data_IF_912100033381
#
_entry.id   IF_912100033381
#
_cell.length_a   1.000
_cell.length_b   1.000
_cell.length_c   1.000
_cell.angle_alpha   90.00
_cell.angle_beta   90.00
_cell.angle_gamma   90.00
#
_symmetry.space_group_name_H-M   'P 1'
#
loop_
_entity.id
_entity.type
_entity.pdbx_description
1 polymer ?
#
# COMPACT_ATOMS: atom_id res chain seq x y z
N UNK A 1 12.36 8.08 -25.93
CA UNK A 1 12.05 6.98 -26.82
C UNK A 1 10.45 7.45 -26.88
N UNK A 2 9.70 7.92 -28.08
CA UNK A 2 8.59 7.82 -27.93
C UNK A 2 7.42 6.57 -28.44
N UNK A 3 8.17 5.44 -28.63
CA UNK A 3 7.52 4.29 -29.03
C UNK A 3 7.36 3.27 -27.83
N UNK A 4 7.78 3.94 -26.63
CA UNK A 4 7.50 3.17 -25.05
C UNK A 4 6.62 4.32 -24.58
N UNK A 5 5.88 5.20 -25.73
CA UNK A 5 4.99 5.80 -24.61
C UNK A 5 3.31 5.15 -25.75
N UNK A 6 2.68 4.87 -24.63
CA UNK A 6 1.52 3.90 -25.41
C UNK A 6 0.16 4.95 -24.89
N UNK A 7 -0.65 5.93 -25.79
CA UNK A 7 -1.74 6.29 -25.64
C UNK A 7 -3.04 5.79 -25.72
N UNK A 8 -4.12 6.33 -25.26
CA UNK A 8 -5.49 5.80 -25.75
C UNK A 8 -6.14 6.60 -26.85
N UNK A 9 -6.90 6.25 -27.76
CA UNK A 9 -7.42 7.06 -29.16
C UNK A 9 -8.33 8.13 -28.76
N UNK A 10 -8.50 8.32 -27.40
CA UNK A 10 -8.52 9.41 -26.57
C UNK A 10 -8.15 10.55 -25.73
N UNK A 11 -6.84 10.15 -25.88
CA UNK A 11 -6.19 10.56 -25.20
C UNK A 11 -5.78 12.32 -25.68
N UNK A 12 -5.16 13.34 -24.80
CA UNK A 12 -5.78 15.07 -24.97
C UNK A 12 -4.41 15.08 -24.35
N UNK A 13 -2.98 15.61 -25.33
CA UNK A 13 -1.78 15.70 -24.83
C UNK A 13 -1.70 17.14 -24.37
N UNK A 14 -3.08 17.98 -24.59
CA UNK A 14 -2.85 19.09 -23.80
C UNK A 14 -2.79 19.00 -22.43
N UNK A 15 -3.16 18.04 -21.70
CA UNK A 15 -3.69 17.60 -20.68
C UNK A 15 -1.97 17.14 -19.71
N UNK A 16 -1.28 17.44 -20.80
CA UNK A 16 0.14 16.43 -19.91
C UNK A 16 1.13 18.07 -20.42
N UNK A 17 1.61 18.44 -19.10
CA UNK A 17 2.75 19.28 -19.12
C UNK A 17 3.38 19.62 -18.67
N UNK A 18 4.72 19.64 -18.60
CA UNK A 18 6.55 19.52 -17.28
C UNK A 18 6.63 18.30 -17.52
N UNK A 19 6.00 17.08 -17.64
CA UNK A 19 6.79 15.79 -17.35
C UNK A 19 7.93 15.27 -18.48
N UNK A 20 8.66 14.85 -16.99
CA UNK A 20 9.62 13.73 -17.53
C UNK A 20 8.88 11.97 -17.64
N UNK A 21 9.30 11.20 -19.08
CA UNK A 21 8.84 10.05 -19.34
C UNK A 21 10.22 9.27 -19.72
N UNK A 22 10.00 8.19 -18.50
CA UNK A 22 11.07 6.77 -18.86
C UNK A 22 10.58 5.48 -19.14
N UNK A 23 11.16 4.67 -19.94
CA UNK A 23 10.70 3.64 -19.25
C UNK A 23 9.19 3.45 -20.38
N UNK A 24 8.69 2.03 -20.13
CA UNK A 24 6.93 1.60 -20.55
C UNK A 24 6.18 2.59 -20.20
N UNK A 25 5.62 3.73 -20.62
CA UNK A 25 4.37 4.19 -20.17
C UNK A 25 2.52 4.02 -20.89
N UNK A 26 2.12 3.77 -20.18
CA UNK A 26 0.69 3.51 -20.85
C UNK A 26 -0.18 4.97 -20.37
N UNK A 27 -0.79 5.07 -20.89
CA UNK A 27 -1.85 6.66 -20.59
C UNK A 27 -3.54 6.46 -21.50
N UNK A 28 -4.21 6.13 -20.46
CA UNK A 28 -6.00 6.13 -20.43
C UNK A 28 -6.22 7.26 -21.36
N UNK A 29 -7.61 7.40 -20.90
CA UNK A 29 -8.50 8.26 -21.60
C UNK A 29 -8.17 9.68 -21.04
N UNK A 30 -7.90 11.14 -21.29
CA UNK A 30 -8.05 12.08 -20.68
C UNK A 30 -8.97 13.16 -21.14
N UNK A 31 -10.01 13.49 -20.11
CA UNK A 31 -11.09 14.24 -20.15
C UNK A 31 -10.59 15.44 -20.21
N UNK A 32 -10.96 16.50 -20.75
CA UNK A 32 -10.89 18.30 -19.70
C UNK A 32 -12.33 18.66 -18.71
N UNK A 33 -11.86 17.83 -17.73
CA UNK A 33 -13.19 18.23 -16.78
C UNK A 33 -11.83 18.21 -15.42
N UNK A 34 -12.74 17.98 -14.16
CA UNK A 34 -12.47 18.16 -13.35
C UNK A 34 -12.62 17.17 -12.06
N UNK A 35 -11.90 16.33 -11.27
CA UNK A 35 -12.54 15.58 -10.44
C UNK A 35 -12.04 15.88 -9.13
N UNK A 36 -13.54 15.60 -8.43
CA UNK A 36 -14.00 16.39 -6.92
C UNK A 36 -13.94 15.25 -6.00
N UNK A 37 -12.95 15.24 -4.79
CA UNK A 37 -13.42 15.08 -3.50
C UNK A 37 -13.15 15.58 -2.36
N UNK A 38 -14.31 15.83 -1.90
CA UNK A 38 -14.76 17.19 -0.57
C UNK A 38 -14.52 18.07 -1.16
N UNK A 39 -13.43 18.77 -0.66
CA UNK A 39 -13.40 20.29 -0.68
C UNK A 39 -12.05 20.61 -1.84
N UNK A 40 -12.01 19.48 -2.41
CA UNK A 40 -10.55 19.11 -3.19
C UNK A 40 -10.88 19.04 -4.86
N UNK A 41 -10.88 20.16 -5.58
CA UNK A 41 -10.91 19.69 -6.68
C UNK A 41 -9.36 20.09 -7.61
N UNK A 42 -9.55 19.29 -8.90
CA UNK A 42 -8.24 19.07 -9.26
C UNK A 42 -8.94 18.86 -10.72
N UNK A 43 -7.96 19.21 -11.97
CA UNK A 43 -8.59 18.75 -13.36
C UNK A 43 -7.85 17.97 -13.83
N UNK A 44 -8.41 16.96 -14.68
CA UNK A 44 -7.75 15.47 -14.96
C UNK A 44 -6.50 15.88 -15.98
N UNK A 45 -5.55 15.33 -16.08
CA UNK A 45 -3.70 15.61 -16.67
C UNK A 45 -2.95 15.10 -15.65
N UNK A 46 -1.75 15.11 -16.09
CA UNK A 46 -0.15 14.75 -15.66
C UNK A 46 0.34 16.11 -15.73
N UNK A 47 1.08 16.59 -14.50
CA UNK A 47 1.15 17.96 -14.56
C UNK A 47 2.60 18.01 -13.55
N UNK A 48 3.79 18.55 -13.91
CA UNK A 48 4.85 18.85 -13.31
C UNK A 48 5.52 17.38 -12.46
N UNK A 49 5.94 16.37 -12.72
CA UNK A 49 6.23 14.94 -12.56
C UNK A 49 6.68 14.31 -13.30
N UNK A 50 7.62 13.74 -12.70
CA UNK A 50 8.56 12.64 -13.24
C UNK A 50 7.93 10.86 -13.04
N UNK A 51 7.91 10.67 -14.59
CA UNK A 51 7.18 8.92 -14.23
C UNK A 51 7.98 7.77 -15.13
N UNK A 52 8.21 6.68 -13.96
CA UNK A 52 8.60 5.78 -15.11
C UNK A 52 8.38 4.42 -15.18
N UNK A 53 7.71 3.65 -15.84
CA UNK A 53 7.56 2.91 -15.70
C UNK A 53 5.88 2.47 -15.77
N UNK A 54 5.38 3.36 -16.16
CA UNK A 54 3.76 3.20 -15.41
C UNK A 54 2.74 3.20 -16.20
N UNK A 55 1.42 2.60 -15.61
CA UNK A 55 0.20 2.23 -16.37
C UNK A 55 -0.78 3.29 -15.68
N UNK A 56 -1.44 4.16 -16.22
CA UNK A 56 -2.69 4.82 -16.19
C UNK A 56 -4.05 4.96 -16.56
N UNK A 57 -4.72 4.81 -15.61
CA UNK A 57 -6.36 4.13 -16.06
C UNK A 57 -7.22 5.49 -16.69
N UNK A 58 -7.76 5.88 -16.58
CA UNK A 58 -8.71 6.75 -17.51
C UNK A 58 -9.12 7.47 -16.51
N UNK A 59 -8.80 9.21 -16.78
CA UNK A 59 -9.36 10.42 -16.45
C UNK A 59 -8.25 10.47 -14.84
N UNK A 60 -7.07 10.72 -14.76
CA UNK A 60 -6.48 10.62 -13.60
C UNK A 60 -5.79 11.76 -13.49
N UNK A 61 -5.76 12.18 -12.56
CA UNK A 61 -5.17 13.74 -12.07
C UNK A 61 -3.84 13.71 -11.34
N UNK A 62 -2.83 13.80 -11.84
CA UNK A 62 -1.09 13.34 -11.53
C UNK A 62 -0.43 14.52 -11.44
N UNK A 63 -0.70 15.67 -10.28
CA UNK A 63 -0.09 16.70 -9.88
C UNK A 63 1.24 17.01 -9.48
N UNK A 64 2.21 17.69 -9.44
CA UNK A 64 3.40 17.76 -8.59
C UNK A 64 3.79 16.55 -7.87
N UNK A 65 3.93 15.37 -8.57
CA UNK A 65 4.71 14.25 -8.34
C UNK A 65 6.60 13.78 -8.61
N UNK A 66 6.98 13.88 -7.84
CA UNK A 66 8.80 14.05 -7.92
C UNK A 66 9.15 13.17 -8.68
N UNK A 67 8.75 11.19 -8.15
CA UNK A 67 8.84 10.85 -8.64
C UNK A 67 7.98 9.24 -7.98
N UNK A 68 7.54 9.06 -9.55
CA UNK A 68 6.58 7.64 -9.54
C UNK A 68 6.96 7.10 -10.14
N UNK A 69 7.16 5.74 -9.88
CA UNK A 69 7.58 4.62 -10.56
C UNK A 69 7.58 3.36 -10.37
N UNK A 70 7.11 2.27 -11.41
CA UNK A 70 6.11 0.69 -11.75
C UNK A 70 5.31 1.03 -10.47
N UNK A 71 4.41 1.44 -11.49
CA UNK A 71 2.44 1.49 -10.15
C UNK A 71 1.76 1.51 -12.18
N UNK A 72 0.67 0.47 -11.28
CA UNK A 72 -0.62 0.68 -12.30
C UNK A 72 -1.63 1.19 -11.53
N UNK A 73 -2.03 2.25 -12.22
CA UNK A 73 -2.83 3.18 -11.66
C UNK A 73 -4.17 2.95 -12.15
N UNK A 74 -5.62 3.08 -11.49
CA UNK A 74 -6.67 2.67 -11.72
C UNK A 74 -7.49 4.36 -12.04
N UNK A 75 -8.70 4.25 -12.22
CA UNK A 75 -9.62 5.44 -13.38
C UNK A 75 -9.87 6.30 -11.84
N UNK A 76 -9.89 7.61 -12.33
CA UNK A 76 -10.00 8.36 -11.71
C UNK A 76 -9.13 8.80 -10.45
N UNK A 77 -7.87 8.84 -10.36
CA UNK A 77 -6.87 8.53 -9.13
C UNK A 77 -6.37 9.94 -9.05
N UNK A 78 -6.82 10.48 -7.89
CA UNK A 78 -6.13 11.80 -7.73
C UNK A 78 -4.32 11.03 -6.96
N UNK A 79 -3.74 12.31 -7.66
CA UNK A 79 -2.04 12.26 -7.15
C UNK A 79 -1.73 13.88 -6.96
N UNK A 80 -1.22 14.06 -5.38
CA UNK A 80 -0.85 15.95 -5.59
C UNK A 80 0.12 16.05 -4.43
N UNK A 81 1.09 16.26 -4.64
CA UNK A 81 2.17 16.79 -4.17
C UNK A 81 2.62 15.87 -3.70
N UNK A 82 3.57 14.64 -3.83
CA UNK A 82 4.18 13.72 -3.51
C UNK A 82 5.15 13.78 -4.06
N UNK A 83 6.04 13.15 -3.05
CA UNK A 83 7.50 13.15 -3.09
C UNK A 83 8.07 11.72 -4.44
N UNK A 84 7.84 10.88 -3.40
CA UNK A 84 8.04 9.31 -3.74
C UNK A 84 6.75 8.26 -3.39
N UNK A 85 6.63 7.88 -4.90
CA UNK A 85 6.00 6.75 -4.98
C UNK A 85 6.44 5.60 -5.96
N UNK A 86 7.21 4.14 -5.12
CA UNK A 86 7.99 3.19 -5.80
C UNK A 86 7.36 2.19 -5.58
N UNK A 87 7.87 1.22 -6.78
CA UNK A 87 7.62 -0.13 -6.32
C UNK A 87 8.99 -0.97 -6.81
N UNK A 88 9.52 -1.74 -6.28
CA UNK A 88 11.09 -2.61 -6.29
C UNK A 88 10.52 -3.88 -6.79
N UNK A 89 11.94 -4.58 -7.63
CA UNK A 89 11.49 -5.42 -7.98
C UNK A 89 11.34 -6.63 -7.05
N UNK A 90 11.53 -6.46 -5.72
CA UNK A 90 11.45 -7.18 -4.15
C UNK A 90 9.83 -6.79 -3.57
N UNK A 91 9.07 -6.55 -4.19
CA UNK A 91 8.25 -5.83 -3.22
C UNK A 91 7.35 -6.73 -3.29
N UNK A 92 6.52 -6.58 -1.84
CA UNK A 92 5.74 -8.02 -1.13
C UNK A 92 4.47 -7.19 -0.57
N UNK A 93 4.88 -6.41 -0.64
CA UNK A 93 3.30 -5.65 -0.10
C UNK A 93 2.72 -5.60 1.64
N UNK A 94 3.51 -6.14 2.28
CA UNK A 94 3.36 -6.48 3.72
C UNK A 94 3.16 -7.99 3.96
N UNK A 95 2.97 -8.73 2.91
CA UNK A 95 3.20 -10.56 2.81
C UNK A 95 4.65 -11.02 3.60
N UNK A 96 4.64 -12.00 4.04
CA UNK A 96 5.79 -12.52 4.79
C UNK A 96 6.11 -13.56 3.57
N UNK A 97 6.03 -13.40 2.86
CA UNK A 97 6.58 -14.39 1.28
C UNK A 97 7.88 -13.89 1.08
N UNK A 98 8.73 -14.83 0.18
CA UNK A 98 9.83 -14.76 0.01
C UNK A 98 10.20 -14.25 -1.77
N UNK A 99 10.62 -13.96 -2.51
CA UNK A 99 10.76 -13.37 -3.73
C UNK A 99 11.43 -14.43 -4.80
N UNK A 100 11.28 -14.87 -5.60
CA UNK A 100 12.68 -15.64 -6.03
C UNK A 100 13.78 -15.27 -6.09
N UNK A 101 14.68 -16.17 -5.54
CA UNK A 101 16.50 -16.28 -5.22
C UNK A 101 16.27 -14.95 -3.82
N UNK A 102 15.32 -14.79 -2.88
CA UNK A 102 15.83 -14.46 -1.94
C UNK A 102 15.93 -15.17 -0.49
N UNK A 103 16.91 -15.03 -0.15
CA UNK A 103 17.06 -16.05 0.96
C UNK A 103 16.25 -15.86 2.35
N UNK A 104 16.04 -16.77 3.12
CA UNK A 104 15.27 -17.26 4.10
C UNK A 104 15.68 -15.32 5.44
N UNK A 105 16.42 -15.40 5.13
CA UNK A 105 16.90 -14.13 6.20
C UNK A 105 15.97 -12.62 6.31
N UNK A 106 15.64 -12.40 5.27
CA UNK A 106 15.02 -11.33 4.47
C UNK A 106 13.81 -11.60 4.72
N UNK A 107 13.11 -12.43 5.18
CA UNK A 107 11.95 -12.81 5.59
C UNK A 107 11.32 -12.29 6.71
N UNK A 108 10.37 -11.71 6.73
CA UNK A 108 9.59 -10.62 7.65
C UNK A 108 8.53 -11.35 8.46
N UNK A 109 9.26 -11.29 9.75
CA UNK A 109 8.07 -12.12 10.72
C UNK A 109 7.74 -10.76 11.43
N UNK A 110 6.35 -11.48 11.72
CA UNK A 110 5.70 -10.68 13.03
C UNK A 110 5.59 -11.26 14.18
N UNK A 111 6.14 -11.26 15.43
CA UNK A 111 6.35 -11.61 16.54
C UNK A 111 4.89 -11.25 17.44
N UNK A 112 4.37 -12.33 18.20
CA UNK A 112 3.05 -11.97 18.57
C UNK A 112 3.28 -12.44 19.69
N UNK A 113 2.70 -12.12 20.82
CA UNK A 113 2.59 -12.65 22.27
C UNK A 113 3.92 -12.68 23.10
N UNK A 114 4.93 -12.12 23.10
CA UNK A 114 6.30 -11.94 23.00
C UNK A 114 6.78 -12.60 24.43
N UNK A 115 6.14 -12.55 25.38
CA UNK A 115 6.46 -12.81 27.18
C UNK A 115 7.28 -14.11 27.44
N UNK A 116 6.93 -14.83 26.16
CA UNK A 116 7.56 -16.70 26.02
C UNK A 116 8.28 -16.75 24.93
N UNK A 117 8.41 -15.75 24.15
CA UNK A 117 9.53 -16.02 22.69
C UNK A 117 9.18 -16.70 21.62
N UNK A 118 9.86 -16.11 20.49
CA UNK A 118 9.65 -17.49 19.92
C UNK A 118 8.01 -18.20 19.10
N UNK A 119 7.14 -16.84 19.03
CA UNK A 119 5.70 -17.18 18.72
C UNK A 119 6.00 -16.12 17.06
N UNK A 120 6.35 -16.60 16.22
CA UNK A 120 6.64 -15.77 14.96
C UNK A 120 5.20 -16.15 14.08
N UNK A 121 5.18 -15.17 13.39
CA UNK A 121 4.01 -15.18 12.48
C UNK A 121 4.21 -14.96 10.93
N UNK A 122 4.07 -15.16 10.09
CA UNK A 122 3.77 -14.77 8.67
C UNK A 122 2.74 -14.19 8.58
N UNK A 123 2.30 -12.52 7.84
CA UNK A 123 1.33 -12.05 7.78
C UNK A 123 1.23 -12.36 6.24
N UNK A 124 -0.20 -12.19 5.87
CA UNK A 124 -0.53 -12.17 4.69
C UNK A 124 -1.58 -11.26 4.68
N UNK A 125 -2.34 -11.25 3.27
CA UNK A 125 -3.80 -10.75 2.65
C UNK A 125 -4.65 -11.28 2.84
N UNK A 126 -5.17 -11.00 3.90
CA UNK A 126 -6.71 -11.45 4.31
C UNK A 126 -6.27 -12.30 5.38
N UNK A 127 -5.11 -12.21 6.51
CA UNK A 127 -5.20 -13.17 7.56
C UNK A 127 -5.97 -12.76 8.61
N UNK A 128 -6.36 -13.47 9.24
CA UNK A 128 -8.13 -13.70 10.24
C UNK A 128 -6.86 -13.93 11.86
N UNK A 129 -7.86 -13.67 12.88
CA UNK A 129 -7.07 -13.69 14.36
C UNK A 129 -6.92 -15.48 14.60
N UNK A 130 -7.90 -16.33 13.75
CA UNK A 130 -7.61 -17.96 13.87
C UNK A 130 -6.59 -17.92 13.67
N UNK A 131 -5.99 -17.25 12.15
CA UNK A 131 -4.93 -17.55 11.65
C UNK A 131 -3.68 -17.46 12.28
N UNK A 132 -3.50 -16.32 13.08
CA UNK A 132 -2.56 -15.81 14.02
C UNK A 132 -2.42 -16.95 15.53
N UNK A 133 -3.26 -17.59 15.49
CA UNK A 133 -3.82 -17.75 17.02
C UNK A 133 -3.03 -19.35 16.78
N UNK A 134 -3.49 -19.99 15.98
CA UNK A 134 -2.90 -21.48 15.03
C UNK A 134 -1.69 -21.28 15.20
N UNK A 135 -0.82 -20.66 14.54
CA UNK A 135 0.58 -20.23 14.59
C UNK A 135 1.08 -19.90 15.35
N UNK A 136 0.64 -18.92 16.55
CA UNK A 136 1.30 -19.09 18.13
C UNK A 136 1.42 -20.18 18.81
N UNK A 137 -0.20 -20.96 18.73
CA UNK A 137 -0.59 -21.80 19.27
C UNK A 137 0.53 -23.12 19.71
N UNK A 138 0.99 -23.23 18.01
CA UNK A 138 1.32 -24.66 17.86
C UNK A 138 2.46 -24.14 17.62
N UNK A 139 3.43 -23.33 17.93
CA UNK A 139 5.02 -22.62 17.88
C UNK A 139 5.91 -23.84 17.47
N UNK A 140 5.36 -25.02 18.72
CA UNK A 140 6.28 -26.44 18.93
C UNK A 140 6.21 -27.71 17.79
N UNK A 141 5.18 -27.24 17.20
CA UNK A 141 5.01 -28.24 15.97
C UNK A 141 5.62 -27.87 15.04
N UNK A 142 7.13 -28.34 14.34
CA UNK A 142 7.65 -27.77 13.34
C UNK A 142 7.35 -28.63 11.96
N UNK A 143 6.34 -29.42 11.70
CA UNK A 143 5.90 -30.06 10.81
C UNK A 143 5.13 -29.09 10.16
N UNK A 144 3.59 -28.79 11.14
CA UNK A 144 3.03 -28.13 11.09
C UNK A 144 3.17 -25.91 10.70
N UNK A 145 4.26 -26.04 11.39
CA UNK A 145 5.09 -24.50 10.62
C UNK A 145 5.65 -24.66 9.74
N UNK A 146 6.26 -25.74 8.99
CA UNK A 146 6.84 -25.67 7.92
C UNK A 146 5.71 -25.78 6.45
N UNK A 147 4.18 -26.46 6.61
CA UNK A 147 2.78 -26.28 6.11
C UNK A 147 2.49 -24.84 6.08
N UNK A 148 2.53 -24.15 7.24
CA UNK A 148 2.04 -22.49 7.34
C UNK A 148 2.94 -21.73 6.55
N UNK A 149 3.80 -22.09 6.24
CA UNK A 149 4.98 -20.84 5.70
C UNK A 149 5.25 -21.59 4.42
N UNK A 150 4.18 -22.90 3.85
CA UNK A 150 4.58 -23.25 2.43
C UNK A 150 3.52 -22.73 1.77
N UNK A 151 1.91 -22.92 2.78
CA UNK A 151 0.70 -22.49 2.48
C UNK A 151 0.73 -20.69 1.81
N UNK A 152 1.79 -19.92 3.15
CA UNK A 152 1.95 -18.29 2.64
C UNK A 152 2.67 -18.44 1.55
N UNK A 153 3.52 -18.95 1.01
CA UNK A 153 4.42 -18.84 -0.11
C UNK A 153 3.81 -19.21 -1.41
N UNK A 154 2.92 -20.52 -0.93
CA UNK A 154 1.91 -20.69 -2.36
C UNK A 154 1.17 -19.69 -2.74
N UNK A 155 0.25 -19.00 -1.66
CA UNK A 155 -0.58 -18.01 -1.30
C UNK A 155 0.09 -16.97 -2.30
N UNK A 156 0.59 -16.66 -2.51
CA UNK A 156 1.05 -15.11 -3.51
C UNK A 156 2.47 -15.52 -4.29
N UNK A 157 2.19 -15.13 -6.06
CA UNK A 157 3.02 -15.50 -6.78
C UNK A 157 4.65 -14.75 -6.50
N UNK A 158 5.50 -15.66 -6.22
CA UNK A 158 7.27 -14.89 -5.77
C UNK A 158 8.11 -14.76 -6.71
N UNK A 159 7.35 -14.06 -8.58
CA UNK A 159 8.27 -13.27 -9.10
C UNK A 159 8.51 -11.71 -8.76
N UNK A 160 9.29 -11.75 -9.51
CA UNK A 160 10.25 -10.45 -9.51
C UNK A 160 9.71 -9.51 -10.25
N UNK A 161 9.64 -8.22 -9.75
CA UNK A 161 9.25 -7.06 -10.63
C UNK A 161 7.40 -6.91 -10.93
N UNK A 162 6.82 -7.16 -9.73
CA UNK A 162 5.58 -6.65 -9.77
C UNK A 162 5.09 -4.99 -9.31
N UNK A 163 4.64 -4.77 -10.17
CA UNK A 163 3.85 -3.49 -10.06
C UNK A 163 3.38 -3.10 -8.80
N UNK A 164 3.56 -1.97 -8.17
CA UNK A 164 2.80 -1.28 -7.04
C UNK A 164 1.05 -1.26 -7.63
N UNK A 165 0.16 -1.46 -6.60
CA UNK A 165 -1.16 -1.06 -7.37
C UNK A 165 -1.69 0.11 -6.88
N UNK A 166 -2.55 1.23 -7.22
CA UNK A 166 -3.65 2.30 -6.93
C UNK A 166 -4.77 1.59 -7.70
N UNK A 167 -6.19 1.46 -6.57
CA UNK A 167 -7.11 1.29 -7.36
C UNK A 167 -8.04 2.84 -7.65
N UNK A 168 -9.02 2.75 -8.36
CA UNK A 168 -9.83 3.80 -9.19
C UNK A 168 -10.27 4.55 -7.92
N UNK A 169 -10.76 5.49 -8.36
CA UNK A 169 -10.54 6.97 -7.61
C UNK A 169 -9.70 7.03 -6.25
N UNK A 170 -8.83 6.25 -5.93
CA UNK A 170 -7.89 6.33 -4.43
C UNK A 170 -6.92 7.79 -5.01
N UNK A 171 -7.53 9.02 -3.49
CA UNK A 171 -7.07 9.80 -3.36
C UNK A 171 -5.63 9.86 -2.66
N UNK A 172 -4.54 10.38 -2.92
CA UNK A 172 -3.02 10.56 -2.38
C UNK A 172 -2.60 11.95 -2.81
N UNK A 173 -2.70 12.79 -1.01
CA UNK A 173 -2.37 14.34 -0.95
C UNK A 173 -1.59 13.90 -0.03
N UNK A 174 -0.26 14.91 -0.92
CA UNK A 174 0.74 15.73 0.66
C UNK A 174 1.44 14.75 1.33
N UNK A 175 1.69 13.49 0.69
CA UNK A 175 2.48 12.03 1.31
C UNK A 175 4.02 12.57 1.26
N UNK A 176 5.01 11.95 1.95
CA UNK A 176 6.04 12.00 1.24
C UNK A 176 6.77 10.91 0.54
N UNK A 177 6.63 9.62 1.20
CA UNK A 177 7.52 8.08 0.85
C UNK A 177 6.55 7.18 0.78
N UNK A 178 6.31 6.77 -0.72
CA UNK A 178 5.23 5.46 -0.46
C UNK A 178 6.04 4.95 -1.51
N UNK A 179 6.19 3.41 -0.42
CA UNK A 179 7.62 2.67 -1.37
C UNK A 179 6.59 0.68 -1.02
N UNK A 180 7.03 0.34 -2.35
CA UNK A 180 6.08 -0.92 -2.34
C UNK A 180 4.61 -1.49 -1.33
N UNK A 181 3.90 -0.68 -2.15
CA UNK A 181 2.88 -0.40 -1.89
C UNK A 181 1.29 -0.55 -2.77
N UNK A 182 0.62 -1.65 -1.99
CA UNK A 182 -0.80 -2.19 -2.91
C UNK A 182 -1.52 -1.38 -2.11
N UNK A 183 -2.68 -0.44 -2.84
CA UNK A 183 -3.76 0.22 -2.60
C UNK A 183 -4.99 0.31 -3.04
N UNK A 184 -5.64 -0.23 -2.42
CA UNK A 184 -7.45 -1.09 -3.25
C UNK A 184 -8.28 0.30 -3.47
N UNK A 185 -8.90 0.62 -4.76
CA UNK A 185 -9.93 1.40 -4.69
C UNK A 185 -10.70 2.08 -3.51
N UNK A 186 -11.44 3.68 -4.02
CA UNK A 186 -11.89 4.35 -3.06
C UNK A 186 -11.16 4.80 -1.89
N UNK A 187 -9.56 4.57 -1.53
CA UNK A 187 -8.77 4.66 -0.73
C UNK A 187 -8.50 6.21 -0.72
N UNK A 188 -8.35 6.74 0.56
CA UNK A 188 -7.82 8.30 0.93
C UNK A 188 -6.48 8.21 1.67
N UNK A 189 -5.35 8.23 1.52
CA UNK A 189 -4.16 8.94 2.04
C UNK A 189 -3.69 10.75 2.16
N UNK A 190 -3.64 11.18 3.17
CA UNK A 190 -3.40 12.35 3.15
C UNK A 190 -2.19 12.76 4.64
N UNK A 191 -1.10 13.68 3.75
CA UNK A 191 -0.09 13.78 4.93
C UNK A 191 0.86 12.86 5.54
N UNK A 192 0.91 11.75 5.08
CA UNK A 192 1.81 10.50 5.36
C UNK A 192 3.30 11.08 5.07
N UNK A 193 3.83 10.62 6.40
CA UNK A 193 5.35 10.98 6.16
C UNK A 193 5.66 9.17 5.63
N UNK A 194 5.96 8.13 5.83
CA UNK A 194 6.10 6.90 5.01
C UNK A 194 5.05 5.80 5.39
N UNK A 195 4.95 5.68 4.03
CA UNK A 195 4.25 3.86 4.07
C UNK A 195 5.33 3.15 3.06
N UNK A 196 5.61 2.05 3.65
CA UNK A 196 6.87 0.86 3.23
C UNK A 196 6.39 -0.30 3.54
N UNK A 197 6.28 -1.27 2.80
CA UNK A 197 5.70 -2.34 2.48
C UNK A 197 4.06 -2.59 2.83
N UNK A 198 3.42 -2.29 2.35
CA UNK A 198 2.28 -2.63 3.08
C UNK A 198 0.99 -2.79 1.81
N UNK A 199 -0.12 -3.60 2.24
CA UNK A 199 -1.30 -3.84 1.68
C UNK A 199 -2.51 -2.77 2.13
N UNK A 200 -3.14 -1.82 1.84
CA UNK A 200 -4.12 -1.36 2.13
C UNK A 200 -5.15 -1.37 1.45
N UNK A 201 -6.11 -2.34 2.05
CA UNK A 201 -7.37 -2.71 1.47
C UNK A 201 -8.63 -1.93 1.76
N UNK A 202 -9.30 -1.63 0.48
CA UNK A 202 -10.30 -0.61 0.21
C UNK A 202 -11.29 -0.64 -0.28
N UNK A 203 -12.69 -0.20 -0.47
CA UNK A 203 -13.57 -0.41 -1.53
C UNK A 203 -14.71 0.68 -1.17
N UNK A 204 -15.50 0.42 -1.82
CA UNK A 204 -16.54 1.81 -2.11
C UNK A 204 -17.56 1.80 -1.07
N UNK A 205 -17.61 0.35 -0.52
CA UNK A 205 -18.71 0.69 1.21
C UNK A 205 -17.44 0.83 2.14
N UNK A 206 -16.30 0.20 1.95
CA UNK A 206 -15.31 0.17 3.37
C UNK A 206 -13.77 0.57 3.41
N UNK A 207 -14.06 2.16 3.02
CA UNK A 207 -13.12 3.08 2.61
C UNK A 207 -12.06 2.80 3.29
N UNK A 208 -10.84 3.05 3.47
CA UNK A 208 -9.89 2.85 4.49
C UNK A 208 -9.11 4.32 4.37
N UNK A 209 -8.72 5.10 5.42
CA UNK A 209 -8.03 6.09 5.07
C UNK A 209 -6.73 6.64 5.91
N UNK A 210 -5.87 7.24 5.71
CA UNK A 210 -4.93 7.13 6.45
C UNK A 210 -4.23 8.92 6.69
N UNK A 211 -3.75 9.28 7.98
CA UNK A 211 -4.16 10.88 7.67
C UNK A 211 -2.34 11.13 7.94
N UNK A 212 -2.43 12.49 8.66
CA UNK A 212 -0.71 12.95 8.36
C UNK A 212 -0.08 12.52 9.81
N UNK A 213 1.44 12.39 9.47
CA UNK A 213 2.65 12.00 9.87
C UNK A 213 2.54 10.80 10.20
N UNK A 214 1.62 9.61 9.53
CA UNK A 214 1.89 8.32 9.61
C UNK A 214 3.01 7.85 9.36
N UNK A 215 3.90 6.58 9.77
CA UNK A 215 4.98 5.91 9.46
C UNK A 215 4.96 4.65 9.16
N UNK A 216 4.16 3.91 8.23
CA UNK A 216 3.93 2.61 8.88
C UNK A 216 4.57 1.39 7.42
N UNK A 217 5.33 0.42 8.55
CA UNK A 217 6.25 0.04 7.38
C UNK A 217 6.05 -1.70 7.77
N UNK A 218 5.92 -2.64 6.49
CA UNK A 218 5.89 -4.09 6.90
C UNK A 218 4.16 -4.79 7.46
N UNK A 219 3.58 -4.09 6.35
CA UNK A 219 2.03 -4.21 7.45
C UNK A 219 0.73 -4.78 6.58
N UNK A 220 -0.68 -5.24 7.02
CA UNK A 220 -1.78 -5.05 5.82
C UNK A 220 -2.38 -4.40 6.86
N UNK A 221 -3.51 -3.70 6.19
CA UNK A 221 -4.61 -2.50 6.44
C UNK A 221 -5.54 -3.64 5.97
N UNK A 222 -6.60 -3.78 6.57
CA UNK A 222 -7.88 -4.15 6.13
C UNK A 222 -8.65 -2.97 5.67
N UNK A 223 -10.30 -3.63 5.54
CA UNK A 223 -10.89 -2.53 4.65
C UNK A 223 -11.80 -2.04 6.35
N UNK A 224 -11.75 -0.39 5.53
CA UNK A 224 -12.70 0.50 6.14
C UNK A 224 -11.49 0.73 7.61
N UNK A 225 -10.55 0.32 7.34
CA UNK A 225 -9.82 1.18 8.38
C UNK A 225 -9.40 2.50 8.61
N UNK A 226 -9.07 3.34 9.72
CA UNK A 226 -8.66 4.62 10.01
C UNK A 226 -7.23 5.29 10.85
N UNK A 227 -6.48 5.00 10.58
CA UNK A 227 -5.34 5.50 10.86
C UNK A 227 -4.69 6.88 11.09
N UNK A 228 -4.96 7.75 12.10
CA UNK A 228 -4.83 9.44 11.94
C UNK A 228 -4.05 9.84 13.05
N UNK A 229 -3.21 10.70 12.85
CA UNK A 229 -2.78 12.02 13.68
C UNK A 229 -1.28 10.70 14.00
N UNK A 230 -0.53 11.03 12.98
CA UNK A 230 0.96 10.50 13.57
C UNK A 230 1.17 8.63 14.77
N UNK A 231 0.70 8.00 13.37
CA UNK A 231 0.69 6.66 13.97
C UNK A 231 1.87 6.50 13.69
N UNK A 232 2.83 5.21 14.65
CA UNK A 232 4.08 4.81 14.18
C UNK A 232 3.53 2.99 14.28
N UNK A 233 3.35 2.49 13.21
CA UNK A 233 3.49 0.98 12.83
C UNK A 233 4.30 -0.04 12.58
N UNK A 234 4.69 -0.99 12.77
CA UNK A 234 6.06 -1.60 12.13
C UNK A 234 5.57 -2.98 12.25
N UNK A 235 5.34 -4.17 11.42
CA UNK A 235 5.04 -5.65 11.15
C UNK A 235 3.71 -5.84 12.22
N UNK A 236 2.82 -4.83 11.35
CA UNK A 236 1.24 -5.33 11.90
C UNK A 236 0.42 -5.97 11.13
N UNK A 237 -0.69 -6.34 11.09
CA UNK A 237 -1.71 -7.04 10.68
C UNK A 237 -2.97 -5.80 11.95
N UNK A 238 -3.52 -4.80 10.82
CA UNK A 238 -5.05 -4.46 11.12
C UNK A 238 -6.25 -4.76 10.48
N UNK A 239 -7.29 -5.50 10.83
CA UNK A 239 -8.06 -5.90 10.91
C UNK A 239 -9.39 -5.20 10.09
N UNK A 240 -10.58 -5.34 9.50
CA UNK A 240 -11.47 -4.92 9.05
C UNK A 240 -11.93 -3.60 10.16
N UNK A 241 -11.89 -2.29 9.56
CA UNK A 241 -12.88 -1.24 10.22
C UNK A 241 -12.06 -0.91 11.64
N UNK A 242 -10.92 -1.20 12.07
CA UNK A 242 -9.96 -1.04 13.11
C UNK A 242 -9.18 0.53 12.92
N UNK A 243 -9.28 0.86 13.97
CA UNK A 243 -8.64 2.61 13.97
C UNK A 243 -7.00 2.27 14.98
N UNK A 244 -6.28 3.33 14.67
CA UNK A 244 -5.53 3.90 15.12
C UNK A 244 -5.08 5.32 15.66
N UNK A 245 -5.34 5.80 16.61
CA UNK A 245 -5.51 7.38 16.82
C UNK A 245 -4.72 7.88 17.52
N UNK A 246 -3.96 9.21 16.98
CA UNK A 246 -3.36 10.23 18.14
C UNK A 246 -2.12 9.99 18.83
N UNK A 247 -1.42 8.91 17.81
CA UNK A 247 0.24 9.45 18.28
C UNK A 247 0.43 7.30 18.51
N UNK A 248 -0.57 6.96 18.75
CA UNK A 248 -0.24 5.19 19.12
C UNK A 248 0.86 4.95 18.25
N UNK A 249 1.59 3.96 18.84
CA UNK A 249 2.55 2.81 18.71
C UNK A 249 2.52 1.15 18.44
N UNK A 250 2.41 0.92 17.18
CA UNK A 250 2.08 -0.67 17.27
C UNK A 250 3.10 -1.41 16.87
N UNK A 251 3.79 -2.48 17.42
CA UNK A 251 4.52 -3.16 16.61
C UNK A 251 4.44 -4.89 17.13
N UNK A 252 4.96 -5.53 15.89
CA UNK A 252 4.35 -6.88 15.98
C UNK A 252 3.38 -7.20 16.62
N UNK A 253 2.45 -6.83 15.84
CA UNK A 253 1.09 -6.72 16.51
C UNK A 253 -0.49 -7.04 15.31
N UNK A 254 -1.08 -7.57 15.79
CA UNK A 254 -2.32 -7.85 15.30
C UNK A 254 -3.66 -7.39 16.19
N UNK A 255 -4.35 -6.70 15.51
CA UNK A 255 -5.59 -5.78 15.48
C UNK A 255 -6.63 -6.29 15.13
N UNK A 256 -7.55 -6.74 15.63
CA UNK A 256 -8.65 -7.32 15.56
C UNK A 256 -9.86 -6.22 14.51
N UNK A 257 -11.03 -6.96 14.34
CA UNK A 257 -11.69 -6.47 13.43
C UNK A 257 -12.80 -5.16 14.40
N UNK A 258 -12.80 -4.18 14.02
CA UNK A 258 -13.39 -3.20 14.69
C UNK A 258 -12.51 -2.51 16.36
N UNK A 259 -11.59 -3.09 16.68
CA UNK A 259 -10.71 -2.56 17.87
C UNK A 259 -9.94 -1.36 17.25
N UNK A 260 -9.99 -0.64 18.54
CA UNK A 260 -9.12 1.39 18.37
C UNK A 260 -8.08 1.11 19.57
N UNK A 261 -7.04 1.48 18.77
CA UNK A 261 -6.05 1.87 19.90
C UNK A 261 -5.56 3.68 20.07
N UNK A 262 -5.67 4.26 20.80
CA UNK A 262 -5.82 5.76 20.96
C UNK A 262 -4.54 6.12 21.74
N UNK A 263 -3.53 7.16 21.97
CA UNK A 263 -2.67 7.63 22.63
C UNK A 263 -2.01 6.24 23.71
N UNK A 264 -1.39 5.56 22.81
CA UNK A 264 -0.88 4.38 23.61
C UNK A 264 0.02 3.36 23.09
N UNK A 265 0.69 2.72 23.96
CA UNK A 265 1.83 1.79 22.83
C UNK A 265 1.89 0.53 22.99
N UNK A 266 1.05 0.11 22.04
CA UNK A 266 1.15 -1.82 21.96
C UNK A 266 2.71 -2.28 20.83
N UNK A 267 3.39 -2.75 22.19
CA UNK A 267 4.76 -3.40 22.18
C UNK A 267 4.93 -4.84 22.27
N UNK A 268 5.23 -5.57 21.13
CA UNK A 268 5.65 -7.21 21.95
C UNK A 268 6.87 -7.79 21.57
#
# INVERSE_FOLDING_TARGET
>A
DWTKILVSSKFNPELVKNCAFFGLIRIGELENHCLCFSDLIVPVGIYNSTIISCDFGNNVAIHNVNYLSHYILGNEVIITNVNEIVATNHSKFGNGILKKGESSDVRIWMELCNENTGRKVLPFNGMTAADAYLWTRNRQDDILQKKFIELTDKRYDNKLGYYGKIGDRTVIKNCKIIKDVWIGPDAYLKGANKIKNVTINSDPQAKTQIGEGCELVNGIIGYGCRVFYGIKAVRFVLSDYSQLKYGARLINSYLGTNATISCCEVLN
#
